data_IF_814042684494
#
_entry.id   IF_814042684494
#
_cell.length_a   1.000
_cell.length_b   1.000
_cell.length_c   1.000
_cell.angle_alpha   90.00
_cell.angle_beta   90.00
_cell.angle_gamma   90.00
#
_symmetry.space_group_name_H-M   'P 1'
#
loop_
_entity.id
_entity.type
_entity.pdbx_description
1 polymer ?
#
# COMPACT_ATOMS: atom_id res chain seq x y z
N UNK A 1 -9.87 2.74 13.52
CA UNK A 1 -9.20 1.91 14.81
C UNK A 1 -7.18 2.16 15.15
N UNK A 2 -6.90 2.54 16.09
CA UNK A 2 -6.15 3.32 16.63
C UNK A 2 -4.60 2.24 16.31
N UNK A 3 -4.60 2.67 15.43
CA UNK A 3 -3.08 1.82 15.30
C UNK A 3 -1.72 2.25 16.11
N UNK A 4 -1.99 2.01 17.20
CA UNK A 4 -0.85 2.38 18.15
C UNK A 4 -0.39 1.44 18.24
N UNK A 5 1.30 1.40 17.51
CA UNK A 5 1.76 0.09 17.59
C UNK A 5 2.46 0.59 18.41
N UNK A 6 2.62 -0.19 19.84
CA UNK A 6 3.55 -0.04 21.10
C UNK A 6 4.70 -1.49 20.60
N UNK A 7 5.61 -1.49 20.23
CA UNK A 7 6.85 -1.93 19.84
C UNK A 7 7.43 -0.90 20.33
N UNK A 8 8.13 -1.13 22.12
CA UNK A 8 9.64 -0.82 22.01
C UNK A 8 10.63 -1.21 21.69
N UNK A 9 11.77 -0.89 20.96
CA UNK A 9 13.07 -0.84 20.51
C UNK A 9 12.64 -1.96 18.90
N UNK A 10 12.57 -0.83 17.87
CA UNK A 10 13.24 -0.61 16.53
C UNK A 10 13.48 0.50 15.91
N UNK A 11 14.17 0.42 15.07
CA UNK A 11 14.83 2.33 14.87
C UNK A 11 13.38 2.20 13.90
N UNK A 12 12.83 3.33 14.20
CA UNK A 12 11.49 3.83 13.54
C UNK A 12 12.85 5.16 12.52
N UNK A 13 13.30 5.25 12.83
CA UNK A 13 14.25 6.39 11.98
C UNK A 13 15.53 5.25 11.04
N UNK A 14 16.27 6.41 9.96
CA UNK A 14 17.23 5.98 9.05
C UNK A 14 18.44 5.92 10.64
N UNK A 15 19.79 4.59 9.84
CA UNK A 15 20.75 4.39 10.40
C UNK A 15 21.77 5.84 11.17
N UNK A 16 21.45 7.07 10.96
CA UNK A 16 21.71 8.61 11.25
C UNK A 16 21.17 8.93 12.33
N UNK A 17 19.60 8.62 12.44
CA UNK A 17 18.97 8.74 13.73
C UNK A 17 19.02 9.08 14.96
N UNK A 18 19.34 9.06 15.50
CA UNK A 18 19.51 8.70 17.40
C UNK A 18 19.10 9.56 18.14
N UNK A 19 18.07 10.22 17.78
CA UNK A 19 17.55 11.53 19.20
C UNK A 19 16.55 10.91 19.71
N UNK A 20 16.60 11.33 20.77
CA UNK A 20 15.47 10.94 22.25
C UNK A 20 14.01 11.39 22.17
N UNK A 21 14.45 12.40 21.45
CA UNK A 21 13.10 13.01 20.98
C UNK A 21 12.76 13.82 19.25
N UNK A 22 11.23 12.39 19.41
CA UNK A 22 10.79 13.00 17.92
C UNK A 22 10.45 14.49 17.16
N UNK A 23 11.27 14.63 16.04
CA UNK A 23 10.58 16.17 15.49
C UNK A 23 8.94 16.35 15.35
N UNK A 24 8.63 17.85 15.04
CA UNK A 24 7.15 17.69 14.58
C UNK A 24 7.47 17.35 13.46
N UNK A 25 5.91 16.98 13.06
CA UNK A 25 5.64 16.67 11.78
C UNK A 25 5.86 18.09 10.82
N UNK A 26 5.83 17.23 9.39
CA UNK A 26 6.51 18.05 8.57
C UNK A 26 8.54 18.63 8.30
N UNK A 27 8.91 18.50 9.30
CA UNK A 27 10.57 18.22 10.06
C UNK A 27 11.02 18.03 8.74
N UNK A 28 11.87 18.76 8.02
CA UNK A 28 12.69 18.55 7.09
C UNK A 28 13.98 18.27 7.43
N UNK A 29 14.95 17.41 7.38
CA UNK A 29 16.56 17.38 7.28
C UNK A 29 16.87 16.56 6.10
N UNK A 30 18.46 17.17 6.11
CA UNK A 30 19.28 16.53 4.75
C UNK A 30 20.38 15.74 4.70
N UNK A 31 20.77 14.72 4.74
CA UNK A 31 21.57 13.49 4.92
C UNK A 31 22.26 13.02 3.49
N UNK A 32 23.37 13.30 3.47
CA UNK A 32 24.45 12.73 2.13
C UNK A 32 24.04 13.25 1.22
N UNK A 33 23.75 14.74 1.02
CA UNK A 33 22.85 15.23 -0.34
C UNK A 33 21.45 14.64 -0.35
N UNK A 34 20.75 13.95 0.42
CA UNK A 34 19.53 13.88 -0.01
C UNK A 34 18.32 14.50 1.38
N UNK A 35 17.11 14.66 0.70
CA UNK A 35 15.63 15.45 1.65
C UNK A 35 15.04 14.48 2.17
N UNK A 36 14.96 14.91 3.40
CA UNK A 36 14.10 13.55 4.27
C UNK A 36 12.74 15.12 4.84
N UNK A 37 11.64 14.28 4.99
CA UNK A 37 10.70 14.74 5.93
C UNK A 37 9.68 14.04 6.91
N UNK A 38 9.99 14.04 8.26
CA UNK A 38 9.38 13.61 9.55
C UNK A 38 8.01 13.45 9.53
N UNK A 39 7.13 12.74 9.63
CA UNK A 39 5.56 11.86 9.63
C UNK A 39 5.27 10.76 10.57
N UNK A 40 4.93 11.11 11.22
CA UNK A 40 4.35 9.58 12.31
C UNK A 40 5.39 8.69 12.66
N UNK A 41 6.72 9.36 12.93
CA UNK A 41 7.97 8.13 13.42
C UNK A 41 8.68 7.75 12.04
N UNK A 42 8.58 8.44 11.14
CA UNK A 42 8.93 8.32 10.07
C UNK A 42 9.92 9.49 9.22
N UNK A 43 11.13 9.05 8.80
CA UNK A 43 11.40 10.19 7.89
C UNK A 43 12.05 9.65 6.54
N UNK A 44 10.64 10.43 5.60
CA UNK A 44 10.54 9.91 4.57
C UNK A 44 11.34 10.72 3.30
N UNK A 45 11.83 10.17 2.23
CA UNK A 45 12.64 10.84 1.79
C UNK A 45 11.51 12.01 0.60
N UNK A 46 12.44 13.08 0.61
CA UNK A 46 11.31 14.26 0.45
C UNK A 46 11.85 14.64 -1.11
N UNK A 47 10.72 14.78 -2.25
CA UNK A 47 10.27 15.10 -3.44
C UNK A 47 9.42 16.04 -3.51
N UNK A 48 10.45 17.37 -4.14
CA UNK A 48 10.03 18.54 -4.21
C UNK A 48 8.33 18.00 -5.32
N UNK A 49 7.54 18.91 -4.93
CA UNK A 49 6.24 19.04 -5.42
C UNK A 49 6.13 19.91 -6.56
N UNK A 50 6.25 19.76 -8.20
CA UNK A 50 6.36 20.68 -9.12
C UNK A 50 5.39 21.38 -8.81
N UNK A 51 5.90 22.34 -9.10
CA UNK A 51 4.73 24.13 -9.48
C UNK A 51 3.77 24.14 -10.28
N UNK A 52 2.54 24.60 -9.49
CA UNK A 52 1.03 24.56 -9.72
C UNK A 52 0.84 24.96 -11.23
N UNK A 53 0.01 24.32 -12.26
CA UNK A 53 0.29 24.30 -13.04
C UNK A 53 -0.79 23.02 -13.58
N UNK A 54 -2.10 23.08 -14.83
CA UNK A 54 -2.62 22.86 -15.78
C UNK A 54 -1.83 21.21 -16.08
N UNK A 55 -0.87 21.38 -16.61
CA UNK A 55 -0.21 20.62 -17.27
C UNK A 55 0.84 19.60 -15.48
N UNK A 56 1.49 20.13 -15.31
CA UNK A 56 1.29 19.05 -13.85
C UNK A 56 0.75 18.54 -13.21
N UNK A 57 -0.38 19.03 -13.49
CA UNK A 57 -1.64 17.94 -12.48
C UNK A 57 -2.38 17.40 -13.22
N UNK A 58 -2.09 17.66 -14.76
CA UNK A 58 -2.66 16.28 -15.35
C UNK A 58 -1.52 15.17 -15.69
N UNK A 59 -0.27 15.53 -15.56
CA UNK A 59 0.23 14.33 -14.98
C UNK A 59 0.61 13.27 -13.85
N UNK A 60 0.72 14.28 -12.87
CA UNK A 60 -0.32 13.49 -11.71
C UNK A 60 -1.23 12.83 -11.50
N UNK A 61 -2.30 13.13 -11.86
CA UNK A 61 -3.44 12.77 -12.59
C UNK A 61 -3.08 11.42 -12.97
N UNK A 62 -2.70 11.59 -14.21
CA UNK A 62 -2.33 10.23 -15.37
C UNK A 62 -1.64 8.99 -14.38
N UNK A 63 -0.69 9.79 -13.95
CA UNK A 63 0.30 8.64 -12.76
C UNK A 63 -0.86 8.08 -11.88
N UNK A 64 -1.19 8.84 -11.63
CA UNK A 64 -2.03 8.05 -10.26
C UNK A 64 -2.98 7.18 -10.94
N UNK A 65 -3.87 7.35 -11.59
CA UNK A 65 -4.66 6.80 -12.02
C UNK A 65 -3.89 5.26 -12.86
N UNK A 66 -2.95 4.79 -13.25
CA UNK A 66 -2.12 4.24 -13.73
C UNK A 66 -1.97 3.09 -12.32
N UNK A 67 -1.48 4.04 -11.43
CA UNK A 67 -1.15 3.14 -9.72
C UNK A 67 -2.38 2.60 -9.33
N UNK A 68 -3.64 2.94 -9.75
CA UNK A 68 -4.61 2.87 -8.91
C UNK A 68 -4.97 1.22 -9.70
N UNK A 69 -5.09 1.74 -11.27
CA UNK A 69 -5.48 0.37 -12.09
C UNK A 69 -4.36 -0.80 -11.91
N UNK A 70 -3.37 -0.69 -11.93
CA UNK A 70 -2.06 -1.51 -11.97
C UNK A 70 -2.49 -2.09 -10.20
N UNK A 71 -2.73 -1.76 -9.07
CA UNK A 71 -3.10 -2.23 -7.58
C UNK A 71 -4.68 -2.66 -7.62
N UNK A 72 -5.32 -2.52 -8.49
CA UNK A 72 -6.68 -3.49 -8.65
C UNK A 72 -6.78 -4.11 -9.31
N UNK A 73 -8.18 -5.24 -8.93
CA UNK A 73 -8.34 -6.53 -9.82
C UNK A 73 -8.62 -6.38 -11.32
N UNK A 74 -7.90 -7.28 -11.96
CA UNK A 74 -7.82 -7.48 -13.38
C UNK A 74 -9.04 -7.16 -14.09
N UNK A 75 -9.27 -6.35 -15.63
CA UNK A 75 -10.24 -6.38 -16.14
C UNK A 75 -11.52 -5.28 -15.84
N UNK A 76 -10.90 -4.23 -14.65
CA UNK A 76 -11.95 -2.94 -14.72
C UNK A 76 -11.20 -1.93 -14.97
N UNK A 77 -10.69 -1.69 -15.60
CA UNK A 77 -9.88 -0.68 -16.53
C UNK A 77 -11.06 -0.55 -17.82
N UNK A 78 -12.20 -0.13 -17.67
CA UNK A 78 -12.93 -0.15 -18.55
C UNK A 78 -13.03 1.58 -19.35
N UNK A 79 -12.93 1.63 -20.67
CA UNK A 79 -13.06 3.09 -21.61
C UNK A 79 -13.89 3.76 -21.11
N UNK A 80 -13.71 5.30 -20.73
CA UNK A 80 -14.54 6.11 -20.70
C UNK A 80 -15.47 6.45 -21.70
N UNK A 81 -15.33 5.81 -22.73
CA UNK A 81 -16.50 5.94 -23.49
C UNK A 81 -17.49 4.87 -23.84
N UNK A 82 -17.11 3.96 -22.67
CA UNK A 82 -18.12 3.04 -22.49
C UNK A 82 -18.86 2.79 -21.22
N UNK A 83 -19.20 4.15 -20.99
CA UNK A 83 -19.91 4.57 -19.42
C UNK A 83 -21.18 3.76 -19.96
N UNK A 84 -21.82 4.42 -20.75
CA UNK A 84 -23.30 4.00 -20.54
C UNK A 84 -23.49 2.52 -20.57
N UNK A 85 -22.92 1.76 -21.25
CA UNK A 85 -23.00 0.35 -21.06
C UNK A 85 -22.45 0.07 -19.86
N UNK A 86 -21.34 0.30 -19.04
CA UNK A 86 -21.13 -0.08 -17.84
C UNK A 86 -22.06 0.44 -16.59
N UNK A 87 -22.90 1.61 -16.95
CA UNK A 87 -23.72 1.70 -16.12
C UNK A 87 -25.19 0.89 -16.54
N UNK A 88 -25.69 0.58 -17.30
CA UNK A 88 -26.36 -0.64 -17.78
C UNK A 88 -26.42 -1.75 -17.11
N UNK A 89 -25.12 -2.08 -17.30
CA UNK A 89 -24.71 -3.64 -16.74
C UNK A 89 -24.79 -3.51 -15.58
N UNK A 90 -24.23 -2.16 -14.18
CA UNK A 90 -24.60 -2.50 -12.97
C UNK A 90 -26.13 -2.07 -12.62
N UNK A 91 -26.51 -1.23 -13.33
CA UNK A 91 -28.12 -0.74 -12.78
C UNK A 91 -28.66 -2.34 -13.11
N UNK A 92 -28.62 -3.14 -14.36
CA UNK A 92 -29.72 -4.18 -14.52
C UNK A 92 -28.82 -5.55 -14.01
N UNK A 93 -28.06 -5.76 -13.35
CA UNK A 93 -27.46 -6.80 -12.66
C UNK A 93 -28.09 -6.90 -11.18
N UNK A 94 -28.86 -7.98 -10.89
CA UNK A 94 -29.46 -8.59 -9.82
C UNK A 94 -28.75 -10.02 -8.64
N UNK A 95 -27.22 -10.39 -9.54
CA UNK A 95 -26.71 -11.10 -8.60
C UNK A 95 -25.76 -10.29 -7.99
N UNK A 96 -25.72 -9.63 -6.67
CA UNK A 96 -24.88 -9.30 -5.71
C UNK A 96 -23.39 -9.15 -6.10
N UNK A 97 -22.78 -10.18 -6.46
CA UNK A 97 -21.14 -10.68 -6.66
C UNK A 97 -21.03 -10.01 -8.38
N UNK A 98 -21.97 -10.42 -9.17
CA UNK A 98 -21.82 -9.94 -10.37
C UNK A 98 -21.94 -8.19 -10.25
N UNK A 99 -23.02 -7.88 -9.45
CA UNK A 99 -23.47 -6.69 -9.70
C UNK A 99 -22.00 -5.78 -9.44
N UNK A 100 -21.32 -6.19 -7.78
CA UNK A 100 -20.05 -5.81 -7.42
C UNK A 100 -19.18 -5.92 -8.65
N UNK A 101 -19.00 -6.21 -9.31
CA UNK A 101 -18.03 -6.50 -10.29
C UNK A 101 -18.18 -5.33 -11.15
N UNK A 102 -19.67 -5.47 -11.62
CA UNK A 102 -19.82 -4.40 -12.59
C UNK A 102 -19.57 -2.77 -11.57
N UNK A 103 -20.11 -2.85 -10.63
CA UNK A 103 -19.50 -1.47 -9.60
C UNK A 103 -18.47 -1.10 -10.27
N UNK A 104 -17.06 -2.04 -10.39
CA UNK A 104 -15.78 -2.07 -10.41
C UNK A 104 -15.69 -1.65 -11.44
N UNK A 105 -16.70 -1.92 -12.49
CA UNK A 105 -15.97 -1.51 -14.49
C UNK A 105 -17.07 -0.18 -14.12
N UNK A 106 -17.94 0.11 -13.86
CA UNK A 106 -18.22 1.14 -14.44
C UNK A 106 -17.83 2.65 -13.14
N UNK A 107 -16.37 1.93 -11.75
CA UNK A 107 -15.56 3.10 -11.25
C UNK A 107 -15.04 3.11 -12.61
N UNK A 108 -14.02 2.09 -13.31
CA UNK A 108 -13.17 2.28 -14.20
C UNK A 108 -13.42 3.36 -14.85
N UNK A 109 -14.31 3.27 -15.52
CA UNK A 109 -15.29 4.09 -17.12
C UNK A 109 -15.55 5.49 -16.50
N UNK A 110 -15.62 6.05 -15.36
CA UNK A 110 -15.87 6.93 -14.44
C UNK A 110 -14.72 7.87 -14.53
N UNK A 111 -13.78 7.12 -14.30
CA UNK A 111 -12.35 7.32 -13.98
C UNK A 111 -11.92 7.83 -14.94
N UNK A 112 -11.76 6.80 -16.10
CA UNK A 112 -11.15 7.42 -17.44
C UNK A 112 -11.89 8.33 -18.23
N UNK A 113 -13.39 8.42 -17.84
CA UNK A 113 -14.16 9.67 -18.28
C UNK A 113 -13.92 10.84 -18.23
N UNK A 114 -13.87 10.85 -16.65
CA UNK A 114 -12.91 12.13 -16.16
C UNK A 114 -11.40 12.25 -16.54
N UNK A 115 -10.40 11.40 -16.82
CA UNK A 115 -9.07 11.58 -17.06
C UNK A 115 -9.32 12.33 -18.36
N UNK A 116 -10.06 11.93 -19.79
CA UNK A 116 -10.52 11.94 -20.67
C UNK A 116 -10.99 13.50 -21.02
N UNK A 117 -11.82 13.95 -20.43
CA UNK A 117 -12.40 15.54 -19.98
C UNK A 117 -11.49 16.12 -19.41
N UNK A 118 -10.09 15.58 -18.28
CA UNK A 118 -9.30 16.99 -17.67
C UNK A 118 -8.28 16.72 -18.72
N UNK A 119 -7.88 15.98 -19.76
CA UNK A 119 -6.93 16.00 -20.86
C UNK A 119 -7.20 16.88 -21.95
N UNK A 120 -8.80 17.02 -22.49
CA UNK A 120 -9.63 17.69 -23.30
C UNK A 120 -9.50 19.23 -22.75
N UNK A 121 -9.69 19.55 -21.67
CA UNK A 121 -9.62 20.70 -20.58
C UNK A 121 -7.44 21.12 -20.55
N UNK A 122 -6.84 20.73 -20.65
CA UNK A 122 -5.57 21.12 -20.58
C UNK A 122 -5.55 21.42 -21.64
N UNK A 123 -5.60 20.65 -23.00
CA UNK A 123 -5.15 20.66 -24.36
C UNK A 123 -6.00 22.19 -24.99
N UNK A 124 -7.41 22.38 -24.35
CA UNK A 124 -8.03 23.92 -24.56
C UNK A 124 -7.09 24.70 -23.84
N UNK A 125 -6.84 24.47 -22.66
CA UNK A 125 -5.98 25.68 -21.91
C UNK A 125 -4.36 25.74 -22.67
N UNK A 126 -3.64 24.86 -23.95
CA UNK A 126 -2.66 24.78 -24.22
C UNK A 126 -2.54 25.78 -25.41
N UNK A 127 -3.88 25.62 -25.94
CA UNK A 127 -4.42 26.59 -27.07
C UNK A 127 -4.82 27.86 -27.13
N UNK A 128 -4.86 28.48 -26.24
CA UNK A 128 -5.18 29.58 -25.18
C UNK A 128 -6.51 29.86 -24.84
N UNK A 129 -7.47 28.65 -24.78
CA UNK A 129 -8.47 28.97 -24.47
C UNK A 129 -8.58 28.98 -23.11
N UNK A 130 -9.42 30.03 -22.16
CA UNK A 130 -9.47 30.42 -20.73
C UNK A 130 -10.42 29.42 -20.38
N UNK A 131 -10.07 28.46 -19.55
CA UNK A 131 -11.27 27.38 -18.50
C UNK A 131 -11.12 27.91 -17.09
N UNK A 132 -12.16 28.40 -16.45
CA UNK A 132 -12.44 28.43 -15.34
C UNK A 132 -12.90 27.46 -14.53
N UNK A 133 -12.63 27.02 -13.24
CA UNK A 133 -12.45 26.10 -12.07
C UNK A 133 -14.52 26.04 -12.28
N UNK A 134 -15.38 26.69 -12.96
CA UNK A 134 -16.40 26.63 -12.72
C UNK A 134 -17.18 26.23 -14.14
N UNK A 135 -16.38 26.07 -14.85
CA UNK A 135 -16.66 25.76 -16.32
C UNK A 135 -17.45 24.32 -16.51
N UNK A 136 -18.53 23.96 -17.62
CA UNK A 136 -19.14 22.20 -17.11
C UNK A 136 -18.02 21.22 -17.42
N UNK A 137 -17.14 21.34 -18.55
CA UNK A 137 -16.16 20.50 -18.48
C UNK A 137 -15.83 19.59 -17.04
N UNK A 138 -15.09 21.07 -16.35
CA UNK A 138 -14.58 20.93 -15.05
C UNK A 138 -15.23 20.00 -13.65
N UNK A 139 -16.80 20.81 -14.34
CA UNK A 139 -17.60 20.10 -12.97
C UNK A 139 -17.92 18.72 -13.20
N UNK A 140 -18.46 18.01 -14.72
CA UNK A 140 -18.28 16.67 -15.48
C UNK A 140 -17.28 16.27 -14.79
N UNK A 141 -15.73 16.24 -14.97
CA UNK A 141 -15.10 15.77 -14.57
C UNK A 141 -15.04 15.59 -12.87
N UNK A 142 -15.15 16.58 -12.25
CA UNK A 142 -15.33 16.86 -11.16
C UNK A 142 -16.24 15.44 -10.46
N UNK A 143 -17.63 15.57 -11.11
CA UNK A 143 -18.43 14.80 -10.78
C UNK A 143 -18.54 12.93 -11.13
N UNK A 144 -17.51 12.91 -11.96
CA UNK A 144 -16.86 11.86 -12.42
C UNK A 144 -15.96 11.17 -11.40
N UNK A 145 -15.05 12.07 -11.05
CA UNK A 145 -14.20 11.50 -10.33
C UNK A 145 -14.90 11.14 -8.77
N UNK A 146 -15.96 11.78 -8.32
CA UNK A 146 -16.64 11.85 -7.42
C UNK A 146 -17.75 10.64 -7.29
N UNK A 147 -18.13 10.08 -8.04
CA UNK A 147 -19.00 8.88 -8.26
C UNK A 147 -17.75 7.47 -8.50
N UNK A 148 -16.31 7.47 -9.06
CA UNK A 148 -15.75 6.34 -9.32
C UNK A 148 -15.26 6.29 -7.91
N UNK A 149 -15.07 7.36 -7.24
CA UNK A 149 -14.54 7.48 -5.71
C UNK A 149 -15.85 6.65 -4.99
N UNK A 150 -16.87 6.50 -4.93
CA UNK A 150 -17.93 5.56 -4.13
C UNK A 150 -17.70 4.41 -4.44
N UNK A 151 -17.92 4.25 -5.80
CA UNK A 151 -17.57 3.11 -6.38
C UNK A 151 -16.68 2.09 -6.27
N UNK A 152 -15.19 2.68 -6.24
CA UNK A 152 -14.10 2.69 -6.06
C UNK A 152 -13.56 1.23 -4.85
N UNK A 153 -14.82 1.76 -3.58
CA UNK A 153 -15.38 0.69 -2.19
C UNK A 153 -15.50 -0.73 -2.80
N UNK A 154 -16.08 -0.45 -3.70
CA UNK A 154 -16.24 -2.38 -4.53
C UNK A 154 -15.46 -3.19 -5.20
N UNK A 155 -14.02 -2.44 -5.52
CA UNK A 155 -13.03 -2.86 -5.59
C UNK A 155 -11.89 -3.16 -4.82
N UNK A 156 -11.51 -4.83 -4.92
CA UNK A 156 -10.58 -5.37 -4.77
C UNK A 156 -8.97 -4.76 -5.32
N UNK A 157 -8.36 -4.92 -4.23
CA UNK A 157 -6.78 -5.13 -4.70
C UNK A 157 -6.72 -6.31 -5.52
N UNK A 158 -5.59 -6.61 -7.02
CA UNK A 158 -5.51 -7.69 -7.30
C UNK A 158 -4.93 -9.01 -7.13
N UNK A 159 -4.71 -8.95 -5.72
CA UNK A 159 -4.81 -10.09 -4.80
C UNK A 159 -6.03 -11.07 -4.40
N UNK A 160 -7.14 -10.30 -4.31
CA UNK A 160 -8.55 -10.42 -4.24
C UNK A 160 -9.11 -10.32 -2.68
N UNK A 161 -8.03 -9.63 -2.03
CA UNK A 161 -8.10 -8.98 -0.40
C UNK A 161 -8.98 -8.32 -0.56
N UNK A 162 -8.48 -6.74 0.86
CA UNK A 162 -9.71 -5.83 0.73
C UNK A 162 -9.03 -4.73 -0.45
N UNK A 163 -10.09 -4.39 -0.54
CA UNK A 163 -9.70 -2.98 -1.66
C UNK A 163 -9.38 -2.19 -0.84
N UNK A 164 -8.64 -1.15 -1.94
CA UNK A 164 -7.63 0.09 -1.34
C UNK A 164 -8.02 1.42 -2.18
N UNK A 165 -9.38 1.41 -0.88
CA UNK A 165 -10.14 2.73 -1.31
C UNK A 165 -9.43 4.08 -1.46
N UNK A 166 -8.14 3.87 -0.86
CA UNK A 166 -7.32 5.25 -0.69
C UNK A 166 -6.64 5.34 -2.15
N UNK A 167 -6.82 4.84 -3.04
CA UNK A 167 -6.14 4.61 -4.35
C UNK A 167 -6.83 5.15 -5.67
N UNK A 168 -8.17 5.32 -5.10
CA UNK A 168 -9.55 5.85 -5.80
C UNK A 168 -9.61 7.28 -5.26
N UNK A 169 -9.39 7.67 -4.16
CA UNK A 169 -9.52 8.69 -3.69
C UNK A 169 -8.51 10.24 -4.02
N UNK A 170 -7.01 9.72 -4.58
CA UNK A 170 -6.19 9.84 -4.71
C UNK A 170 -6.11 10.97 -6.26
N UNK A 171 -6.75 10.75 -6.88
CA UNK A 171 -6.91 11.01 -8.43
C UNK A 171 -7.86 12.31 -7.97
N UNK A 172 -8.99 12.64 -7.54
CA UNK A 172 -10.23 13.42 -7.06
C UNK A 172 -9.35 14.55 -5.96
N UNK A 173 -8.55 13.69 -5.11
CA UNK A 173 -7.82 14.51 -4.30
C UNK A 173 -6.60 15.51 -4.79
N UNK A 174 -5.77 14.78 -5.90
CA UNK A 174 -4.84 15.81 -6.65
C UNK A 174 -5.97 16.81 -8.00
N UNK A 175 -6.80 16.46 -8.60
CA UNK A 175 -8.21 17.06 -9.17
C UNK A 175 -8.62 18.33 -7.73
N UNK A 176 -8.66 18.24 -7.03
CA UNK A 176 -9.80 19.34 -5.92
C UNK A 176 -8.39 19.98 -5.12
N UNK A 177 -7.07 19.58 -4.67
CA UNK A 177 -6.18 20.61 -3.70
C UNK A 177 -5.34 21.00 -4.68
N UNK A 178 -4.38 21.79 -4.05
CA UNK A 178 -3.10 22.16 -5.06
C UNK A 178 -2.04 21.06 -4.88
N UNK A 179 -1.10 21.23 -5.98
CA UNK A 179 -0.72 20.06 -5.93
C UNK A 179 0.64 20.19 -4.33
N UNK A 180 1.35 21.05 -4.01
CA UNK A 180 1.94 21.23 -2.77
C UNK A 180 1.36 19.98 -1.44
N UNK A 181 -0.45 20.54 -1.31
CA UNK A 181 -0.79 19.92 -0.06
C UNK A 181 -1.38 18.59 -0.42
N UNK A 182 -1.48 18.06 -2.20
CA UNK A 182 -1.31 16.33 -2.60
C UNK A 182 0.00 15.82 -2.09
N UNK A 183 1.00 16.31 -2.25
CA UNK A 183 2.11 15.80 -2.01
C UNK A 183 2.47 16.34 -0.48
N UNK A 184 1.86 16.68 0.64
CA UNK A 184 1.83 16.61 2.13
C UNK A 184 1.37 15.07 2.28
N UNK A 185 0.21 15.02 1.93
CA UNK A 185 -0.44 14.16 1.96
C UNK A 185 -0.19 12.46 1.79
N UNK A 186 0.45 12.70 0.43
CA UNK A 186 1.07 11.40 0.22
C UNK A 186 2.21 11.16 1.22
N UNK A 187 3.44 11.83 2.39
CA UNK A 187 4.37 11.61 2.44
C UNK A 187 3.51 11.01 4.06
N UNK A 188 2.41 11.61 4.59
CA UNK A 188 1.55 10.72 5.70
C UNK A 188 1.16 9.64 5.19
N UNK A 189 1.00 9.43 3.93
CA UNK A 189 0.28 8.00 3.56
C UNK A 189 1.47 7.04 3.60
N UNK A 190 2.41 7.50 3.43
CA UNK A 190 3.69 6.57 2.85
C UNK A 190 4.50 6.09 4.42
N UNK A 191 4.45 6.95 5.54
CA UNK A 191 4.45 6.70 7.21
C UNK A 191 3.61 5.74 7.00
N UNK A 192 2.06 6.14 6.89
CA UNK A 192 1.31 4.97 7.35
C UNK A 192 1.45 3.51 6.75
N UNK A 193 1.79 3.69 5.73
CA UNK A 193 2.71 2.41 4.73
C UNK A 193 3.29 1.59 5.61
N UNK A 194 4.87 2.46 5.73
CA UNK A 194 5.84 2.16 6.69
C UNK A 194 5.28 1.17 7.72
N UNK A 195 5.05 1.89 8.80
CA UNK A 195 3.82 1.26 10.30
C UNK A 195 3.23 0.37 9.95
N UNK A 196 2.82 0.24 8.77
CA UNK A 196 1.67 -1.02 8.50
C UNK A 196 2.68 -2.14 8.15
N UNK A 197 3.90 -1.94 7.60
CA UNK A 197 4.99 -2.56 7.06
C UNK A 197 5.41 -3.55 8.55
N UNK A 198 5.80 -2.66 9.49
CA UNK A 198 6.49 -2.70 10.60
C UNK A 198 5.40 -3.69 11.73
N UNK A 199 4.36 -3.43 11.21
CA UNK A 199 3.64 -4.39 12.38
C UNK A 199 3.20 -5.71 12.02
N UNK A 200 3.00 -6.23 10.72
CA UNK A 200 3.34 -7.25 10.01
C UNK A 200 4.52 -7.70 10.04
N UNK A 201 5.57 -6.92 9.71
CA UNK A 201 7.44 -7.66 10.15
C UNK A 201 7.14 -7.93 12.03
N UNK A 202 6.61 -6.95 12.93
CA UNK A 202 7.37 -7.51 14.30
C UNK A 202 5.98 -8.50 14.66
N UNK A 203 5.02 -8.72 13.52
CA UNK A 203 4.09 -9.56 14.54
C UNK A 203 4.34 -10.95 14.17
N UNK A 204 5.09 -11.23 12.95
CA UNK A 204 5.84 -12.63 12.36
C UNK A 204 7.06 -13.03 12.98
N UNK A 205 7.57 -11.83 13.93
CA UNK A 205 8.59 -11.93 14.34
C UNK A 205 8.56 -12.73 15.33
N UNK A 206 7.24 -11.90 16.25
CA UNK A 206 6.85 -12.41 17.53
C UNK A 206 6.49 -13.41 17.69
N UNK A 207 5.68 -14.19 16.62
CA UNK A 207 5.44 -15.55 16.99
C UNK A 207 6.38 -16.92 16.09
N UNK A 208 7.16 -16.84 15.23
CA UNK A 208 8.02 -17.64 14.84
C UNK A 208 9.40 -17.32 15.98
N UNK A 209 9.82 -16.37 16.11
CA UNK A 209 11.20 -16.02 17.07
C UNK A 209 11.62 -17.07 18.06
N UNK A 210 10.43 -17.56 19.09
CA UNK A 210 10.17 -18.40 20.04
C UNK A 210 10.47 -20.04 19.68
N UNK A 211 10.76 -20.30 18.55
CA UNK A 211 10.36 -21.89 17.76
C UNK A 211 11.82 -21.89 17.00
N UNK A 212 12.70 -22.77 17.69
CA UNK A 212 14.19 -22.83 16.95
C UNK A 212 14.42 -23.47 15.43
N UNK A 213 13.37 -23.81 14.80
CA UNK A 213 13.02 -23.65 13.89
C UNK A 213 12.83 -22.74 12.83
N UNK A 214 12.66 -21.50 13.24
CA UNK A 214 12.78 -20.82 12.50
C UNK A 214 13.32 -19.50 13.34
N UNK A 215 14.27 -19.23 13.94
CA UNK A 215 15.39 -18.52 14.45
C UNK A 215 15.86 -17.73 13.37
N UNK A 216 16.12 -18.18 12.68
CA UNK A 216 16.95 -17.31 11.32
C UNK A 216 15.88 -16.41 10.57
N UNK A 217 14.53 -16.85 10.74
CA UNK A 217 13.63 -15.70 9.80
C UNK A 217 13.74 -14.39 10.65
N UNK A 218 13.96 -14.12 11.71
CA UNK A 218 13.77 -12.43 12.33
C UNK A 218 15.10 -12.07 11.09
N UNK A 219 16.30 -11.71 11.23
CA UNK A 219 17.07 -11.15 10.30
C UNK A 219 16.53 -11.68 8.67
N UNK A 220 15.71 -12.14 8.12
CA UNK A 220 15.43 -11.93 6.99
C UNK A 220 14.18 -11.36 6.99
N UNK A 221 12.99 -10.96 7.88
CA UNK A 221 11.87 -10.11 7.94
C UNK A 221 12.41 -9.03 8.25
N UNK A 222 13.05 -9.13 8.97
CA UNK A 222 13.81 -7.16 8.72
C UNK A 222 14.57 -6.61 7.98
N UNK A 223 14.80 -7.39 7.16
CA UNK A 223 15.76 -7.26 5.95
C UNK A 223 14.83 -6.84 4.89
N UNK A 224 13.94 -7.62 4.89
CA UNK A 224 12.77 -7.31 3.64
C UNK A 224 11.82 -6.15 3.98
N UNK A 225 11.16 -6.35 5.42
CA UNK A 225 11.02 -4.78 5.99
C UNK A 225 11.19 -3.53 5.86
N UNK A 226 12.38 -3.18 5.70
CA UNK A 226 13.60 -2.60 5.84
C UNK A 226 13.71 -2.08 4.05
N UNK A 227 13.56 -2.85 3.13
CA UNK A 227 13.61 -3.04 2.01
C UNK A 227 12.42 -2.21 1.24
N UNK A 228 11.45 -3.38 2.05
CA UNK A 228 9.94 -2.65 1.33
C UNK A 228 9.79 -1.17 1.78
N UNK A 229 10.43 -0.70 3.31
CA UNK A 229 9.84 0.69 3.28
C UNK A 229 10.65 1.70 2.61
N UNK A 230 11.59 1.20 1.66
CA UNK A 230 12.74 2.16 1.38
C UNK A 230 11.73 2.25 -0.47
N UNK A 231 11.21 0.88 -0.81
CA UNK A 231 10.59 0.83 -2.18
C UNK A 231 9.61 1.82 -1.69
N UNK A 232 8.25 1.93 -0.73
CA UNK A 232 7.64 2.45 -0.29
C UNK A 232 7.33 4.11 -0.67
N UNK A 233 8.40 4.38 -0.40
CA UNK A 233 9.45 6.00 -0.46
C UNK A 233 10.19 6.72 -1.53
N UNK A 234 10.22 5.43 -2.38
CA UNK A 234 11.09 6.29 -3.29
C UNK A 234 10.23 6.24 -4.66
N UNK A 235 10.39 7.52 -5.76
CA UNK A 235 9.70 7.54 -6.86
C UNK A 235 10.11 6.75 -7.64
N UNK A 236 9.37 6.66 -8.95
CA UNK A 236 10.44 5.84 -10.12
C UNK A 236 10.70 6.84 -11.18
N UNK A 237 10.50 8.09 -10.64
CA UNK A 237 11.29 9.26 -11.67
C UNK A 237 13.00 9.28 -11.15
N UNK A 238 13.26 8.32 -9.74
CA UNK A 238 13.97 8.64 -9.38
C UNK A 238 15.13 7.55 -9.75
N UNK A 239 16.05 7.86 -10.53
CA UNK A 239 16.24 6.84 -11.61
C UNK A 239 17.76 6.28 -10.97
N UNK A 240 18.40 7.10 -9.98
CA UNK A 240 19.64 6.82 -9.42
C UNK A 240 19.22 5.82 -8.34
N UNK A 241 18.41 5.65 -7.40
CA UNK A 241 17.98 5.08 -5.97
C UNK A 241 16.82 3.95 -7.34
N UNK A 242 16.20 3.95 -7.63
CA UNK A 242 15.51 2.57 -8.19
C UNK A 242 16.38 1.50 -8.65
N UNK A 243 17.23 1.71 -9.38
CA UNK A 243 18.67 0.88 -9.74
C UNK A 243 18.91 -0.05 -8.58
N UNK A 244 19.10 0.92 -7.29
CA UNK A 244 19.73 -0.18 -5.93
C UNK A 244 18.55 -0.67 -5.87
N UNK A 245 17.49 0.25 -5.01
CA UNK A 245 16.38 -0.76 -4.05
C UNK A 245 15.26 -1.47 -5.02
N UNK A 246 15.05 -1.44 -5.94
CA UNK A 246 14.10 -2.08 -6.63
C UNK A 246 14.47 -3.74 -6.89
N UNK A 247 16.19 -4.01 -7.36
CA UNK A 247 16.89 -5.33 -7.08
C UNK A 247 16.67 -5.57 -5.38
N UNK A 248 17.16 -4.81 -5.02
CA UNK A 248 16.99 -5.01 -3.33
C UNK A 248 15.80 -5.51 -2.97
N UNK A 249 14.90 -5.01 -3.35
CA UNK A 249 13.68 -5.11 -2.45
C UNK A 249 12.73 -6.39 -3.15
N UNK A 250 13.33 -6.79 -4.52
CA UNK A 250 12.96 -7.87 -4.83
C UNK A 250 13.94 -9.17 -4.46
N UNK A 251 14.92 -9.12 -4.24
CA UNK A 251 15.89 -9.85 -3.71
C UNK A 251 15.86 -10.70 -2.26
N UNK A 252 15.54 -9.41 -1.59
CA UNK A 252 14.98 -9.73 -0.24
C UNK A 252 13.65 -10.85 0.05
N UNK A 253 12.93 -10.39 -0.87
CA UNK A 253 11.25 -10.18 -0.82
C UNK A 253 11.79 -12.94 -0.97
N UNK A 254 12.32 -12.89 -2.44
CA UNK A 254 12.68 -14.04 -2.35
C UNK A 254 13.39 -15.08 -1.48
N UNK A 255 14.56 -14.36 -0.89
CA UNK A 255 15.25 -14.98 0.01
C UNK A 255 14.41 -14.93 0.88
N UNK A 256 13.35 -14.11 1.29
CA UNK A 256 12.51 -14.87 2.50
C UNK A 256 11.42 -15.70 2.46
N UNK A 257 10.96 -15.73 0.81
CA UNK A 257 9.92 -16.56 0.47
C UNK A 257 10.87 -18.26 0.47
N UNK A 258 11.82 -18.28 0.23
CA UNK A 258 12.65 -19.67 -0.12
C UNK A 258 13.28 -20.21 1.42
N UNK A 259 13.19 -19.12 2.65
CA UNK A 259 13.78 -19.61 3.87
C UNK A 259 12.51 -21.12 4.34
N UNK A 260 13.25 -22.28 4.52
CA UNK A 260 12.18 -23.04 4.63
C UNK A 260 11.99 -23.59 6.04
N UNK A 261 12.83 -22.90 7.34
CA UNK A 261 13.22 -22.93 8.33
C UNK A 261 14.15 -24.44 8.84
N UNK A 262 13.85 -24.43 9.84
CA UNK A 262 15.37 -25.63 10.04
C UNK A 262 14.47 -26.78 11.03
N UNK A 263 13.52 -27.84 10.30
CA UNK A 263 12.51 -28.64 10.68
C UNK A 263 13.50 -29.38 12.24
N UNK A 264 14.76 -30.38 11.91
CA UNK A 264 15.87 -30.53 12.42
C UNK A 264 16.00 -29.61 14.19
N UNK A 265 16.01 -28.76 13.96
CA UNK A 265 16.38 -27.91 15.31
C UNK A 265 15.41 -27.80 16.04
N UNK A 266 13.92 -28.10 15.71
CA UNK A 266 12.49 -28.16 16.47
C UNK A 266 12.32 -29.60 16.19
N UNK A 267 12.47 -30.65 16.73
CA UNK A 267 12.32 -32.11 16.92
C UNK A 267 10.97 -32.38 17.26
N UNK A 268 10.36 -31.91 18.09
CA UNK A 268 9.34 -31.74 18.86
C UNK A 268 7.50 -30.73 18.15
N UNK A 269 8.20 -29.99 17.32
CA UNK A 269 7.64 -29.37 16.15
C UNK A 269 6.50 -30.65 15.34
N UNK A 270 5.44 -30.07 15.72
CA UNK A 270 5.00 -30.90 13.94
C UNK A 270 4.91 -30.43 12.63
N UNK A 271 5.08 -31.64 11.89
CA UNK A 271 5.13 -31.31 10.37
C UNK A 271 4.03 -30.53 9.99
N UNK A 272 3.33 -30.14 10.08
CA UNK A 272 1.85 -29.31 9.90
C UNK A 272 2.15 -27.92 10.58
N UNK A 273 2.64 -27.94 12.04
CA UNK A 273 2.39 -26.86 12.17
C UNK A 273 3.59 -26.35 11.61
N UNK A 274 4.90 -26.92 11.64
CA UNK A 274 6.03 -26.39 10.41
C UNK A 274 5.34 -25.75 9.27
N UNK A 275 5.03 -26.28 8.67
CA UNK A 275 4.47 -26.13 7.30
C UNK A 275 3.70 -24.74 7.83
N UNK A 276 3.00 -24.75 8.49
CA UNK A 276 2.05 -23.53 8.97
C UNK A 276 3.42 -22.07 9.37
N UNK A 277 4.11 -22.44 9.93
CA UNK A 277 5.17 -21.51 9.99
C UNK A 277 5.92 -21.06 8.86
N UNK A 278 5.89 -21.97 7.77
CA UNK A 278 6.38 -21.36 6.56
C UNK A 278 5.18 -20.46 5.43
N UNK A 279 4.22 -21.15 6.04
CA UNK A 279 2.76 -20.25 5.42
C UNK A 279 2.92 -18.66 5.74
N UNK A 280 3.24 -18.66 7.06
CA UNK A 280 2.96 -17.49 7.96
C UNK A 280 4.02 -16.41 7.11
N UNK A 281 5.13 -16.72 6.62
CA UNK A 281 6.22 -16.61 6.48
C UNK A 281 6.19 -15.78 4.93
N UNK A 282 5.08 -16.63 4.04
CA UNK A 282 4.80 -16.22 2.63
C UNK A 282 3.46 -15.43 2.33
N UNK A 283 2.39 -15.29 3.54
CA UNK A 283 1.80 -14.75 3.92
C UNK A 283 1.95 -13.51 3.91
N UNK A 284 2.53 -13.22 5.57
CA UNK A 284 3.06 -11.79 5.98
C UNK A 284 4.30 -11.27 5.03
N UNK A 285 5.01 -11.93 3.91
CA UNK A 285 5.79 -11.55 3.03
C UNK A 285 4.63 -10.71 1.88
N UNK A 286 3.88 -11.77 1.21
CA UNK A 286 3.00 -10.68 0.17
C UNK A 286 1.84 -9.93 0.59
N UNK A 287 1.92 -9.49 1.92
CA UNK A 287 0.95 -8.96 2.85
C UNK A 287 1.92 -7.13 2.87
N UNK A 288 3.38 -7.71 3.35
CA UNK A 288 3.77 -6.44 3.09
C UNK A 288 4.50 -5.91 1.59
N UNK A 289 4.82 -6.77 0.91
CA UNK A 289 4.94 -6.38 -0.80
C UNK A 289 3.52 -5.41 -1.41
N UNK A 290 2.56 -6.05 -0.90
CA UNK A 290 1.08 -5.45 -1.27
C UNK A 290 1.18 -4.09 -1.02
N UNK A 291 1.16 -3.61 0.53
CA UNK A 291 1.52 -2.85 1.33
C UNK A 291 2.51 -1.74 0.59
N UNK A 292 3.64 -2.46 0.47
CA UNK A 292 5.02 -1.32 -0.05
C UNK A 292 4.85 -1.20 -1.95
N UNK A 293 4.01 -1.88 -2.62
CA UNK A 293 3.67 -1.86 -3.62
C UNK A 293 2.47 -0.43 -4.12
N UNK A 294 1.72 -0.92 -2.90
CA UNK A 294 0.22 0.06 -3.16
C UNK A 294 0.53 1.37 -2.60
N UNK A 295 1.73 1.60 -1.71
CA UNK A 295 1.87 2.67 -0.65
C UNK A 295 0.91 3.20 -0.32
N UNK A 296 0.16 2.56 0.33
CA UNK A 296 -0.95 3.07 1.47
C UNK A 296 -1.20 1.89 2.65
N UNK A 297 -1.78 1.69 3.36
CA UNK A 297 -2.07 0.76 4.38
C UNK A 297 -3.04 -0.38 4.32
N UNK A 298 -3.19 -1.40 4.37
CA UNK A 298 -4.04 -2.58 4.32
C UNK A 298 -4.75 -3.21 5.42
N UNK A 299 -5.41 -2.54 6.15
CA UNK A 299 -5.68 -2.90 7.81
C UNK A 299 -6.33 -3.83 7.89
N UNK A 300 -7.43 -3.92 6.90
CA UNK A 300 -8.31 -5.51 7.32
C UNK A 300 -7.41 -6.46 7.36
N UNK A 301 -6.53 -6.75 5.82
CA UNK A 301 -5.94 -7.76 5.11
C UNK A 301 -4.54 -8.10 7.03
N UNK A 302 -4.23 -6.64 7.18
CA UNK A 302 -3.02 -7.00 8.31
C UNK A 302 -4.17 -7.56 9.63
N UNK A 303 -5.14 -7.05 9.91
CA UNK A 303 -5.87 -7.74 11.02
C UNK A 303 -5.86 -9.10 10.81
N UNK A 304 -6.50 -9.39 9.91
CA UNK A 304 -6.80 -10.86 9.59
C UNK A 304 -5.36 -11.78 9.40
N UNK A 305 -4.36 -11.21 9.08
CA UNK A 305 -3.02 -11.60 9.29
C UNK A 305 -2.38 -12.06 10.65
N UNK A 306 -2.71 -10.96 10.98
CA UNK A 306 -2.30 -11.00 12.98
C UNK A 306 -3.49 -12.12 13.79
N UNK A 307 -4.60 -12.22 13.52
CA UNK A 307 -5.42 -13.56 14.28
C UNK A 307 -4.40 -14.55 13.00
N UNK A 308 -4.86 -14.91 12.02
CA UNK A 308 -3.67 -16.40 11.65
C UNK A 308 -2.33 -16.14 12.67
N UNK A 309 -1.37 -15.25 12.96
CA UNK A 309 -0.57 -15.57 13.77
C UNK A 309 -1.11 -15.98 15.14
N UNK A 310 -1.35 -15.18 15.95
CA UNK A 310 -2.78 -15.21 17.19
C UNK A 310 -2.98 -17.30 17.21
N UNK A 311 -3.46 -17.55 16.19
CA UNK A 311 -3.74 -18.72 15.73
C UNK A 311 -2.59 -19.85 16.10
N UNK A 312 -1.97 -19.35 15.14
CA UNK A 312 -0.36 -20.40 15.15
C UNK A 312 0.27 -20.58 16.52
N UNK A 313 0.87 -19.22 17.32
CA UNK A 313 1.16 -19.10 18.45
C UNK A 313 0.46 -19.94 19.10
N UNK A 314 -1.56 -20.14 19.37
CA UNK A 314 -2.15 -20.81 20.27
C UNK A 314 -1.65 -22.00 20.07
N UNK A 315 -1.07 -22.18 18.65
CA UNK A 315 -0.93 -24.25 18.19
C UNK A 315 0.19 -24.35 18.78
N UNK A 316 1.15 -23.87 19.10
CA UNK A 316 2.62 -23.97 19.16
C UNK A 316 2.83 -23.98 20.67
N UNK A 317 2.08 -23.17 21.72
CA UNK A 317 1.91 -23.52 22.85
C UNK A 317 1.61 -24.58 23.52
N UNK A 318 0.24 -25.17 22.70
CA UNK A 318 -0.58 -26.58 23.34
C UNK A 318 0.24 -27.49 22.67
N UNK A 319 1.52 -27.22 21.98
CA UNK A 319 2.22 -28.40 21.50
C UNK A 319 3.30 -28.55 22.28
N UNK A 320 3.84 -27.83 23.04
CA UNK A 320 5.07 -27.92 23.52
C UNK A 320 4.84 -27.64 25.25
N UNK A 321 3.72 -27.64 25.67
CA UNK A 321 2.95 -27.45 27.19
C UNK A 321 3.09 -29.00 27.31
N UNK A 322 3.78 -29.81 28.18
CA UNK A 322 4.11 -31.13 28.84
C UNK A 322 2.59 -31.57 29.16
N UNK A 323 1.79 -32.47 28.84
CA UNK A 323 0.91 -33.47 29.38
C UNK A 323 0.50 -33.47 30.38
N UNK A 324 0.15 -32.20 31.45
CA UNK A 324 -0.12 -32.23 32.81
C UNK A 324 -0.92 -33.27 32.71
N UNK A 325 -0.51 -34.44 33.30
CA UNK A 325 -1.07 -35.95 33.49
C UNK A 325 -2.34 -35.75 34.23
N UNK A 326 -3.53 -36.20 33.35
CA UNK A 326 -4.54 -36.78 33.66
C UNK A 326 -4.60 -37.82 34.69
N UNK A 327 -3.94 -37.87 36.23
CA UNK A 327 -3.88 -38.93 37.30
C UNK A 327 -5.04 -38.97 38.00
#
# INVERSE_FOLDING_TARGET
MDFSCNSATFRRGPLWWNDSTPPDNGTQTEVDDQRFVYYDGYWIRYYQPPAESLLARKNLIESLTRRTFHHTEHGINTPGHALEEARAAFENETDDRKKRVNAAMLAGALFNRATDIFRTVVELGANGVKISRNNELMQECGQCFKEALDLGKQVKHYSGQEGIDELWGEPFRAFTVPIEQFYESRFIKIAQAMCNIDCVADRMKQVLQPLPSFEDADRLIDYFATAAKYECETMRSDSVNNFLIWPEFVSASERLAEFPGHPYRDPQLPVWLHSNGTKLIYDGKSLIQWIALARVPMPVSTEMFIDECNEFKSATLRVKQPLKQQR
#
